data_IF_446879048063
#
_entry.id   IF_446879048063
#
_cell.length_a   1.000
_cell.length_b   1.000
_cell.length_c   1.000
_cell.angle_alpha   90.00
_cell.angle_beta   90.00
_cell.angle_gamma   90.00
#
_symmetry.space_group_name_H-M   'P 1'
#
loop_
_entity.id
_entity.type
_entity.pdbx_description
1 polymer ?
#
# COMPACT_ATOMS: atom_id res chain seq x y z
N UNK A 1 21.19 16.00 21.86
CA UNK A 1 21.97 15.70 20.92
C UNK A 1 21.02 15.89 19.53
N UNK A 2 21.44 16.02 18.17
CA UNK A 2 20.63 16.45 17.22
C UNK A 2 20.54 15.71 16.22
N UNK A 3 19.72 14.61 16.05
CA UNK A 3 19.52 14.06 14.84
C UNK A 3 19.23 14.69 13.41
N UNK A 4 19.54 14.41 12.15
CA UNK A 4 19.52 15.19 11.29
C UNK A 4 19.13 14.46 10.01
N UNK A 5 18.30 14.37 8.73
CA UNK A 5 18.03 13.61 8.05
C UNK A 5 17.11 12.50 8.40
N UNK A 6 16.26 12.46 9.33
CA UNK A 6 15.02 11.53 9.64
C UNK A 6 14.24 11.53 8.63
N UNK A 7 13.94 9.88 8.38
CA UNK A 7 12.73 10.08 7.46
C UNK A 7 11.58 10.02 8.64
N UNK A 8 10.36 10.65 7.86
CA UNK A 8 8.82 10.42 8.36
C UNK A 8 8.37 8.96 7.88
N UNK A 9 7.81 8.27 9.31
CA UNK A 9 7.09 6.85 8.62
C UNK A 9 5.89 7.32 8.70
N UNK A 10 5.12 8.14 8.44
CA UNK A 10 3.37 8.53 8.61
C UNK A 10 2.81 8.21 7.27
N UNK A 11 3.23 9.24 5.83
CA UNK A 11 2.72 8.92 5.00
C UNK A 11 3.87 8.89 3.62
N UNK A 12 3.06 8.72 2.58
CA UNK A 12 4.09 8.37 1.34
C UNK A 12 4.63 9.53 1.04
N UNK A 13 4.56 10.89 1.17
CA UNK A 13 5.55 11.99 1.28
C UNK A 13 7.12 11.43 2.00
N UNK A 14 7.35 10.50 2.73
CA UNK A 14 8.36 9.84 3.45
C UNK A 14 9.28 11.07 3.56
N UNK A 15 9.31 12.10 4.03
CA UNK A 15 9.85 13.66 4.52
C UNK A 15 11.22 13.33 5.02
N UNK A 16 12.33 13.14 4.40
CA UNK A 16 13.62 12.97 4.77
C UNK A 16 15.25 13.80 5.43
N UNK A 17 14.38 14.98 5.68
CA UNK A 17 14.68 16.55 5.68
C UNK A 17 14.39 16.65 7.08
N UNK A 18 13.46 16.19 8.42
CA UNK A 18 13.53 16.28 9.55
C UNK A 18 14.57 15.96 10.92
N UNK A 19 14.72 17.18 11.45
CA UNK A 19 15.68 17.04 12.50
C UNK A 19 14.78 16.82 13.71
N UNK A 20 15.22 16.02 14.55
CA UNK A 20 14.89 15.70 16.07
C UNK A 20 15.73 15.79 17.02
N UNK A 21 15.54 16.49 18.37
CA UNK A 21 16.10 16.98 19.08
C UNK A 21 15.41 16.48 20.18
N UNK A 22 16.25 15.53 21.17
CA UNK A 22 15.81 14.88 22.48
C UNK A 22 16.37 15.84 23.82
N UNK A 23 15.48 16.47 24.09
CA UNK A 23 16.12 16.93 25.46
C UNK A 23 14.78 16.19 26.72
N UNK A 24 15.13 16.41 27.91
CA UNK A 24 14.91 15.84 29.30
C UNK A 24 13.56 14.69 29.06
N UNK A 25 14.24 13.83 27.69
CA UNK A 25 13.20 13.04 27.53
C UNK A 25 12.00 13.42 26.51
N UNK A 26 11.86 14.57 25.85
CA UNK A 26 10.89 15.12 24.76
C UNK A 26 11.38 14.99 23.91
N UNK A 27 10.77 14.48 22.62
CA UNK A 27 11.09 14.97 21.39
C UNK A 27 10.60 16.51 21.05
N UNK A 28 11.50 17.31 20.19
CA UNK A 28 11.39 18.49 19.36
C UNK A 28 11.80 18.05 18.50
N UNK A 29 11.01 18.42 17.36
CA UNK A 29 11.48 18.15 15.85
C UNK A 29 11.37 19.53 14.98
N UNK A 30 11.94 19.73 14.27
CA UNK A 30 11.88 20.93 12.73
C UNK A 30 11.72 19.93 11.81
N UNK A 31 11.07 20.49 10.85
CA UNK A 31 10.52 20.26 9.10
C UNK A 31 9.89 19.25 9.09
N UNK A 32 8.68 19.21 10.28
CA UNK A 32 7.62 17.84 10.72
C UNK A 32 6.09 18.95 10.60
N UNK A 33 5.48 17.69 9.61
CA UNK A 33 4.28 18.26 9.95
C UNK A 33 3.38 17.67 11.35
N UNK A 34 2.08 18.34 11.80
CA UNK A 34 1.62 17.93 13.22
C UNK A 34 1.18 16.29 12.98
N UNK A 35 1.28 15.55 12.31
CA UNK A 35 0.85 14.04 11.94
C UNK A 35 2.27 13.65 12.09
N UNK A 36 3.67 14.02 11.90
CA UNK A 36 4.85 13.24 11.87
C UNK A 36 5.18 14.00 13.55
N UNK A 37 4.47 14.62 13.73
CA UNK A 37 5.11 15.01 15.11
C UNK A 37 4.83 14.04 16.18
N UNK A 38 2.96 13.85 16.27
CA UNK A 38 2.41 13.05 16.70
C UNK A 38 2.82 11.57 16.42
N UNK A 39 3.44 11.07 15.06
CA UNK A 39 3.80 10.25 15.50
C UNK A 39 5.41 9.96 15.94
N UNK A 40 5.93 10.62 15.89
CA UNK A 40 7.13 10.47 17.14
C UNK A 40 7.63 10.81 18.54
N UNK A 41 6.18 11.04 18.64
CA UNK A 41 5.87 11.44 20.29
C UNK A 41 5.26 9.84 20.83
N UNK A 42 4.95 9.02 19.85
CA UNK A 42 4.51 8.04 20.02
C UNK A 42 5.66 6.56 20.74
N UNK A 43 6.73 6.94 20.18
CA UNK A 43 8.12 6.11 20.59
C UNK A 43 7.82 6.03 21.59
N UNK A 44 7.51 6.71 22.85
CA UNK A 44 7.55 6.96 24.34
C UNK A 44 6.68 6.65 25.19
N UNK A 45 5.47 6.51 24.17
CA UNK A 45 4.16 6.32 24.82
C UNK A 45 3.81 5.53 25.57
N UNK A 46 3.18 4.84 26.79
CA UNK A 46 2.95 4.24 27.29
C UNK A 46 1.98 3.21 27.10
N UNK A 47 0.77 3.47 26.11
CA UNK A 47 0.24 2.59 25.15
C UNK A 47 0.50 1.63 24.29
N UNK A 48 2.08 1.69 24.72
CA UNK A 48 2.98 0.50 23.38
C UNK A 48 2.46 -0.57 23.82
N UNK A 49 3.18 -1.51 23.40
CA UNK A 49 3.43 -3.02 23.86
C UNK A 49 4.81 -3.41 24.37
N UNK A 50 4.87 -3.75 25.08
CA UNK A 50 5.94 -4.28 25.79
C UNK A 50 6.50 -5.51 25.67
N UNK A 51 5.73 -6.42 25.73
CA UNK A 51 5.58 -7.88 25.81
C UNK A 51 4.54 -8.21 24.83
N UNK A 52 4.89 -9.35 24.28
CA UNK A 52 4.14 -10.33 23.83
C UNK A 52 2.48 -10.81 24.39
N UNK A 53 1.40 -10.85 23.85
CA UNK A 53 0.56 -10.99 24.63
C UNK A 53 -0.61 -12.48 23.97
N UNK A 54 -0.86 -12.92 24.63
CA UNK A 54 -2.20 -14.29 24.29
C UNK A 54 -3.70 -13.89 25.05
N UNK A 55 -4.59 -14.26 24.30
CA UNK A 55 -5.74 -13.99 24.83
C UNK A 55 -5.91 -15.39 25.42
N UNK A 56 -6.38 -15.21 26.70
CA UNK A 56 -6.93 -16.23 27.10
C UNK A 56 -8.58 -15.92 28.37
N UNK A 57 -9.48 -16.43 28.19
CA UNK A 57 -11.29 -15.83 28.47
C UNK A 57 -11.57 -14.62 28.43
N UNK A 58 -11.05 -14.29 27.21
CA UNK A 58 -11.29 -13.24 26.35
C UNK A 58 -10.23 -11.66 27.18
N UNK A 59 -9.20 -12.05 27.52
CA UNK A 59 -8.32 -10.73 27.91
C UNK A 59 -7.16 -11.39 27.51
N UNK A 60 -6.27 -10.13 26.70
CA UNK A 60 -5.05 -9.97 26.58
C UNK A 60 -3.98 -10.51 27.65
N UNK A 61 -3.09 -11.41 27.79
CA UNK A 61 -2.28 -11.45 28.94
C UNK A 61 -0.76 -11.87 28.72
N UNK A 62 0.11 -10.92 29.21
CA UNK A 62 1.66 -11.26 28.66
C UNK A 62 2.43 -12.69 28.64
N UNK A 63 2.89 -13.03 27.87
CA UNK A 63 3.55 -14.38 27.54
C UNK A 63 5.30 -14.13 26.90
N UNK A 64 6.11 -14.99 27.55
CA UNK A 64 7.23 -15.09 26.44
C UNK A 64 7.20 -15.11 25.37
N UNK A 65 8.39 -14.07 24.63
CA UNK A 65 8.44 -14.20 23.45
C UNK A 65 8.35 -15.61 22.54
N UNK A 66 9.20 -16.66 22.99
CA UNK A 66 9.42 -17.80 22.02
C UNK A 66 7.83 -18.39 22.22
N UNK A 67 7.66 -18.33 23.36
CA UNK A 67 5.74 -18.84 23.80
C UNK A 67 4.59 -18.38 22.71
N UNK A 68 4.69 -16.92 22.22
CA UNK A 68 3.97 -16.34 21.41
C UNK A 68 4.65 -16.73 20.27
N UNK A 69 5.90 -16.84 19.51
CA UNK A 69 5.92 -17.42 18.16
C UNK A 69 5.97 -18.68 18.12
N UNK A 70 6.10 -19.65 19.15
CA UNK A 70 5.92 -20.80 18.75
C UNK A 70 3.88 -20.86 18.37
N UNK A 71 3.12 -20.43 19.41
CA UNK A 71 1.51 -20.35 19.47
C UNK A 71 1.24 -19.99 17.79
N UNK A 72 2.20 -18.80 17.57
CA UNK A 72 1.69 -17.94 15.69
C UNK A 72 2.32 -19.12 14.53
N UNK A 73 3.46 -19.39 15.67
CA UNK A 73 3.69 -20.56 14.46
C UNK A 73 2.83 -21.72 14.05
N UNK A 74 2.37 -22.04 14.90
CA UNK A 74 1.38 -23.47 14.91
C UNK A 74 0.07 -23.25 14.31
N UNK A 75 -0.48 -21.82 14.65
CA UNK A 75 -1.81 -20.97 14.27
C UNK A 75 -1.30 -21.26 12.55
N UNK A 76 -0.75 -20.85 12.11
CA UNK A 76 -0.19 -20.47 10.48
C UNK A 76 0.47 -22.23 9.99
N UNK A 77 0.53 -22.70 10.67
CA UNK A 77 1.08 -24.16 10.03
C UNK A 77 0.16 -25.11 10.08
N UNK A 78 -1.04 -25.07 10.76
CA UNK A 78 -1.87 -25.83 11.02
C UNK A 78 -3.33 -25.15 10.29
N UNK A 79 -2.99 -23.88 9.97
CA UNK A 79 -4.25 -23.44 8.50
C UNK A 79 -4.15 -23.71 6.84
N UNK A 80 -4.98 -24.51 6.62
CA UNK A 80 -5.25 -25.05 5.18
C UNK A 80 -5.08 -23.26 4.22
N UNK A 81 -5.52 -22.24 4.90
CA UNK A 81 -5.49 -21.17 4.04
C UNK A 81 -5.48 -20.19 4.53
N UNK A 82 -4.38 -19.35 5.04
CA UNK A 82 -4.20 -18.52 6.23
C UNK A 82 -3.80 -17.06 4.99
N UNK A 83 -4.40 -16.13 5.61
CA UNK A 83 -3.88 -14.76 5.34
C UNK A 83 -2.85 -14.01 5.86
N UNK A 84 -1.65 -13.62 5.23
CA UNK A 84 -1.00 -12.74 5.43
C UNK A 84 -1.47 -11.61 4.95
N UNK A 85 -1.89 -10.61 5.75
CA UNK A 85 -2.06 -9.34 5.88
C UNK A 85 -1.14 -7.91 6.19
N UNK A 86 -0.27 -7.28 5.34
CA UNK A 86 0.67 -6.21 5.85
C UNK A 86 0.41 -4.79 5.24
N UNK A 87 0.50 -4.08 6.26
CA UNK A 87 0.49 -2.78 6.22
C UNK A 87 1.42 -2.15 5.78
N UNK A 88 1.02 -0.80 5.51
CA UNK A 88 2.28 -0.18 4.88
C UNK A 88 3.21 0.72 5.66
N UNK A 89 2.99 0.75 6.73
CA UNK A 89 3.96 0.89 7.73
C UNK A 89 5.18 0.20 8.96
N UNK A 90 5.53 -0.51 7.62
CA UNK A 90 6.63 -1.51 8.17
C UNK A 90 7.60 -0.83 6.45
N UNK A 91 9.01 -1.41 7.01
CA UNK A 91 9.92 -1.79 6.32
C UNK A 91 10.12 -2.40 4.97
N UNK A 92 10.70 -2.63 3.61
CA UNK A 92 10.36 -3.47 2.49
C UNK A 92 11.02 -4.66 3.06
N UNK A 93 11.85 -4.70 3.66
CA UNK A 93 12.86 -5.79 3.99
C UNK A 93 11.63 -6.39 4.80
N UNK A 94 11.17 -6.02 6.03
CA UNK A 94 9.92 -6.51 6.30
C UNK A 94 8.69 -7.51 5.47
N UNK A 95 8.73 -6.64 4.29
CA UNK A 95 7.31 -7.28 3.12
C UNK A 95 8.17 -8.02 2.61
N UNK A 96 9.30 -8.67 2.56
CA UNK A 96 10.47 -9.55 1.95
C UNK A 96 10.23 -10.61 2.71
N UNK A 97 10.19 -10.71 3.88
CA UNK A 97 9.75 -11.73 5.06
C UNK A 97 8.82 -12.21 5.24
N UNK A 98 7.64 -11.45 4.98
CA UNK A 98 6.38 -11.71 5.40
C UNK A 98 6.15 -12.53 3.95
N UNK A 99 6.26 -11.93 2.87
CA UNK A 99 5.54 -12.26 1.32
C UNK A 99 6.57 -13.91 1.64
N UNK A 100 7.72 -14.33 1.63
CA UNK A 100 8.70 -15.55 1.87
C UNK A 100 8.00 -16.46 2.79
N UNK A 101 7.27 -16.08 4.19
CA UNK A 101 6.51 -16.70 4.91
C UNK A 101 5.09 -17.14 3.87
N UNK A 102 4.56 -16.46 3.63
CA UNK A 102 3.31 -16.36 2.52
C UNK A 102 3.76 -17.55 1.36
N UNK A 103 4.59 -17.51 0.59
CA UNK A 103 5.20 -18.48 -0.62
C UNK A 103 5.19 -20.15 0.57
N UNK A 104 5.96 -20.10 1.53
CA UNK A 104 6.61 -21.42 2.22
C UNK A 104 4.80 -21.78 2.89
N UNK A 105 4.22 -21.50 3.36
CA UNK A 105 2.94 -21.87 4.03
C UNK A 105 1.54 -21.79 3.12
N UNK A 106 2.09 -21.56 1.61
CA UNK A 106 1.28 -21.71 0.47
C UNK A 106 -0.25 -20.86 1.41
N UNK A 107 -0.05 -19.58 1.64
CA UNK A 107 -0.71 -18.58 1.73
C UNK A 107 -1.14 -17.24 0.91
N UNK A 108 -2.34 -16.56 1.02
CA UNK A 108 -2.52 -15.26 0.80
C UNK A 108 -1.98 -14.26 1.45
N UNK A 109 -1.28 -13.46 0.19
CA UNK A 109 -0.48 -11.97 1.18
C UNK A 109 -1.28 -11.00 0.16
N UNK A 110 -2.21 -10.25 0.96
CA UNK A 110 -2.17 -8.94 0.45
C UNK A 110 -1.94 -7.66 1.15
N UNK A 111 -1.66 -6.50 0.74
CA UNK A 111 -2.19 -5.05 1.53
C UNK A 111 -3.06 -4.33 1.18
N UNK A 112 -2.76 -3.29 2.30
CA UNK A 112 -3.96 -2.23 2.30
C UNK A 112 -4.15 -1.19 0.79
N UNK A 113 -5.36 -1.55 0.69
CA UNK A 113 -6.44 -0.53 -0.23
C UNK A 113 -5.77 0.17 -1.96
N UNK A 114 -4.78 -0.51 -2.42
CA UNK A 114 -3.99 0.11 -3.53
C UNK A 114 -4.38 -0.69 -4.92
N UNK A 115 -5.45 -1.54 -4.64
CA UNK A 115 -5.47 -2.79 -6.14
C UNK A 115 -6.24 -1.55 -7.06
N UNK A 116 -6.98 -0.68 -6.82
CA UNK A 116 -7.62 0.16 -8.07
C UNK A 116 -6.56 1.01 -8.46
N UNK A 117 -5.62 1.76 -7.99
CA UNK A 117 -4.41 2.38 -8.56
C UNK A 117 -3.69 1.44 -9.45
N UNK A 118 -3.38 0.29 -8.66
CA UNK A 118 -2.56 -0.58 -9.30
C UNK A 118 -2.82 -1.07 -11.05
N UNK A 119 -4.28 -1.50 -10.96
CA UNK A 119 -4.75 -2.38 -11.74
C UNK A 119 -4.82 -1.03 -12.87
N UNK A 120 -5.26 0.19 -12.87
CA UNK A 120 -5.56 1.16 -13.72
C UNK A 120 -4.02 1.66 -14.14
N UNK A 121 -2.84 0.93 -13.50
CA UNK A 121 -1.82 1.64 -14.14
C UNK A 121 -1.02 0.62 -14.52
N UNK A 122 -1.56 -0.95 -14.16
CA UNK A 122 -1.02 -2.11 -15.23
C UNK A 122 -1.63 -2.22 -16.63
N UNK A 123 -2.80 -1.69 -16.88
CA UNK A 123 -4.19 -1.57 -18.18
C UNK A 123 -3.71 -0.30 -18.56
N UNK A 124 -3.20 0.86 -18.75
CA UNK A 124 -2.50 2.18 -19.10
C UNK A 124 -1.24 2.07 -19.24
N UNK A 125 -0.45 1.23 -18.20
CA UNK A 125 1.26 2.16 -17.84
C UNK A 125 1.58 3.72 -17.09
N UNK A 126 2.34 4.17 -16.94
CA UNK A 126 2.79 4.72 -15.69
C UNK A 126 3.64 6.12 -16.73
N UNK A 127 2.87 6.90 -17.06
CA UNK A 127 3.43 7.97 -16.71
C UNK A 127 3.99 8.94 -15.57
N UNK A 128 4.79 8.60 -14.98
CA UNK A 128 5.49 9.18 -13.44
C UNK A 128 5.93 10.45 -13.91
N UNK A 129 6.58 11.27 -12.44
CA UNK A 129 8.05 12.23 -12.14
C UNK A 129 7.69 12.04 -10.89
N UNK A 130 9.37 11.86 -10.57
CA UNK A 130 9.52 12.29 -8.83
C UNK A 130 9.09 13.51 -8.61
N UNK A 131 8.69 13.51 -6.92
CA UNK A 131 8.42 15.38 -6.39
C UNK A 131 9.57 15.89 -6.51
N UNK A 132 10.95 15.34 -6.92
CA UNK A 132 11.72 16.43 -6.83
C UNK A 132 11.99 17.09 -8.51
N UNK A 133 10.84 16.41 -9.81
CA UNK A 133 11.11 16.71 -10.83
C UNK A 133 9.54 17.54 -10.91
N UNK A 134 8.96 17.45 -9.98
CA UNK A 134 7.60 17.96 -10.07
C UNK A 134 8.12 19.42 -9.25
N UNK A 135 8.48 19.45 -7.89
CA UNK A 135 9.41 20.72 -7.43
C UNK A 135 9.99 21.71 -8.52
N UNK A 136 11.10 20.88 -9.10
CA UNK A 136 12.01 22.08 -10.40
C UNK A 136 11.34 22.05 -11.56
N UNK A 137 10.24 21.85 -11.77
CA UNK A 137 9.45 21.90 -13.02
C UNK A 137 8.25 22.46 -12.88
N UNK A 138 7.79 21.60 -12.37
CA UNK A 138 6.43 21.85 -11.83
C UNK A 138 5.66 23.28 -12.22
N UNK A 139 5.18 23.49 -12.97
CA UNK A 139 4.17 25.04 -13.12
C UNK A 139 3.02 24.86 -12.89
N UNK A 140 2.33 23.56 -13.30
CA UNK A 140 0.27 23.39 -13.46
C UNK A 140 0.58 21.87 -12.71
N UNK A 141 -0.20 22.33 -11.04
CA UNK A 141 -0.54 20.91 -9.85
C UNK A 141 -2.16 21.26 -9.91
N UNK A 142 -2.26 20.25 -10.57
CA UNK A 142 -3.89 19.55 -10.55
C UNK A 142 -3.96 18.28 -9.37
N UNK A 143 -5.09 18.73 -8.51
CA UNK A 143 -5.07 17.80 -7.74
C UNK A 143 -6.39 16.90 -7.73
N UNK A 144 -6.75 16.26 -8.17
CA UNK A 144 -8.07 15.34 -8.43
C UNK A 144 -8.53 14.35 -7.58
N UNK A 145 -9.13 14.46 -6.86
CA UNK A 145 -10.34 13.50 -5.87
C UNK A 145 -9.07 13.55 -4.59
N UNK A 146 -8.37 14.79 -4.36
CA UNK A 146 -7.87 14.23 -2.98
C UNK A 146 -7.34 15.88 -2.43
N UNK A 147 -7.28 15.50 -1.09
CA UNK A 147 -6.64 16.71 -0.26
C UNK A 147 -5.15 16.63 0.57
N UNK A 148 -4.26 17.17 -0.09
CA UNK A 148 -3.30 16.95 0.11
C UNK A 148 -2.24 18.01 1.44
N UNK A 149 -3.45 18.81 1.79
CA UNK A 149 -3.18 20.08 2.73
C UNK A 149 -3.38 19.46 4.03
N UNK A 150 -4.56 18.54 4.15
CA UNK A 150 -5.16 17.63 4.75
C UNK A 150 -4.18 16.48 5.49
N UNK A 151 -3.94 15.28 4.37
CA UNK A 151 -3.52 14.00 4.23
C UNK A 151 -2.07 14.19 4.31
N UNK A 152 -1.43 15.27 3.50
CA UNK A 152 0.12 15.40 3.17
C UNK A 152 0.46 16.32 3.25
N UNK A 153 0.46 17.11 4.22
CA UNK A 153 0.87 18.92 4.08
C UNK A 153 2.05 19.11 3.74
N UNK A 154 3.42 18.58 3.78
CA UNK A 154 4.47 18.54 3.46
C UNK A 154 4.61 17.97 2.00
N UNK A 155 3.68 17.46 1.47
CA UNK A 155 3.92 17.42 -0.16
C UNK A 155 4.15 18.98 -0.97
N UNK A 156 2.85 19.37 -0.34
CA UNK A 156 2.38 20.98 -1.15
C UNK A 156 3.92 22.06 -0.96
N UNK A 157 4.10 21.75 0.44
CA UNK A 157 5.04 23.14 0.80
C UNK A 157 6.29 21.92 0.85
N UNK A 158 6.67 21.19 0.68
CA UNK A 158 8.21 20.60 0.06
C UNK A 158 8.32 20.61 -1.08
N UNK A 159 7.38 20.01 -1.88
CA UNK A 159 7.74 19.58 -3.07
C UNK A 159 6.65 20.11 -4.40
N UNK A 160 5.33 20.25 -4.18
CA UNK A 160 4.35 20.46 -5.07
C UNK A 160 4.31 21.91 -5.57
N UNK A 161 3.91 22.81 -4.29
CA UNK A 161 2.85 24.51 -4.82
C UNK A 161 3.98 25.33 -3.61
N UNK A 162 4.20 25.33 -2.70
CA UNK A 162 5.03 26.44 -1.95
C UNK A 162 6.90 26.32 -2.38
N UNK A 163 7.18 25.51 -2.27
CA UNK A 163 9.02 25.88 -2.59
C UNK A 163 9.41 26.12 -4.11
N UNK A 164 10.43 26.77 -3.57
CA UNK A 164 11.45 27.54 -4.85
C UNK A 164 11.96 26.08 -5.60
N UNK A 165 11.68 25.89 -6.94
CA UNK A 165 12.63 25.49 -7.99
C UNK A 165 13.60 25.94 -8.93
N UNK A 166 14.03 25.00 -9.94
CA UNK A 166 15.03 25.41 -10.70
C UNK A 166 13.94 26.52 -11.83
N UNK A 167 12.98 26.11 -12.39
CA UNK A 167 12.53 26.79 -13.35
C UNK A 167 11.20 27.65 -12.49
N UNK A 168 10.66 27.48 -11.61
CA UNK A 168 9.84 27.83 -10.39
C UNK A 168 10.63 28.77 -9.29
N UNK A 169 11.18 29.84 -9.50
CA UNK A 169 12.11 30.65 -9.08
C UNK A 169 11.24 31.28 -7.65
N UNK A 170 10.36 31.65 -7.63
CA UNK A 170 9.10 32.59 -7.22
C UNK A 170 8.10 31.43 -6.39
N UNK A 171 8.23 29.81 -6.32
CA UNK A 171 7.84 28.98 -5.87
C UNK A 171 5.95 29.50 -6.52
N UNK A 172 5.32 29.25 -5.44
CA UNK A 172 4.11 29.64 -5.20
C UNK A 172 3.45 30.34 -6.82
N UNK A 173 3.92 31.39 -6.74
CA UNK A 173 4.13 32.70 -7.85
C UNK A 173 4.30 32.06 -9.62
N UNK A 174 5.11 31.28 -9.52
CA UNK A 174 5.40 30.23 -10.65
C UNK A 174 4.56 29.52 -10.74
N UNK A 175 3.29 29.05 -10.22
CA UNK A 175 2.70 28.07 -10.27
C UNK A 175 0.90 27.89 -10.55
N UNK A 176 0.49 27.76 -11.23
CA UNK A 176 -1.20 27.44 -11.16
C UNK A 176 -1.22 26.09 -10.21
N UNK A 177 -2.63 26.52 -9.60
CA UNK A 177 -3.37 25.20 -8.98
C UNK A 177 -4.50 25.33 -9.46
N UNK A 178 -5.01 24.21 -9.97
CA UNK A 178 -6.06 23.05 -10.26
C UNK A 178 -6.46 21.99 -9.28
N UNK A 179 -7.89 22.14 -8.51
CA UNK A 179 -8.64 21.19 -7.83
C UNK A 179 -9.51 20.62 -8.50
N UNK A 180 -10.08 19.76 -8.63
CA UNK A 180 -11.13 18.61 -8.93
C UNK A 180 -11.93 17.94 -7.79
N UNK A 181 -12.78 18.60 -7.43
CA UNK A 181 -12.90 17.97 -6.05
C UNK A 181 -14.64 17.83 -5.97
N UNK A 182 -15.67 17.30 -5.51
CA UNK A 182 -17.12 17.35 -5.38
C UNK A 182 -17.17 18.69 -4.24
N UNK A 183 -16.16 18.04 -2.89
CA UNK A 183 -15.91 19.09 -1.93
C UNK A 183 -14.81 20.31 -2.03
N UNK A 184 -15.36 21.48 -1.50
CA UNK A 184 -14.38 22.68 -0.94
C UNK A 184 -13.79 22.59 -0.39
N UNK A 185 -12.70 21.47 -0.45
CA UNK A 185 -11.85 20.88 0.84
C UNK A 185 -10.84 22.24 0.84
N UNK A 186 -9.77 22.17 2.12
CA UNK A 186 -8.84 23.10 2.19
C UNK A 186 -7.57 23.08 0.99
N UNK A 187 -7.35 22.22 0.23
CA UNK A 187 -6.44 22.25 -0.96
C UNK A 187 -7.38 23.09 -2.25
N UNK A 188 -9.04 22.59 -2.26
CA UNK A 188 -9.83 23.78 -3.01
C UNK A 188 -9.16 25.35 -3.08
N UNK A 189 -9.13 25.55 -2.11
CA UNK A 189 -9.48 26.74 -0.99
C UNK A 189 -8.39 27.43 -1.48
N UNK A 190 -7.07 26.47 -1.52
CA UNK A 190 -5.58 27.55 -1.92
C UNK A 190 -5.25 27.33 -3.59
N UNK A 191 -6.50 26.65 -4.18
CA UNK A 191 -6.12 26.65 -5.50
C UNK A 191 -6.84 28.08 -6.49
N UNK A 192 -6.19 28.09 -7.46
CA UNK A 192 -6.58 29.02 -8.30
C UNK A 192 -7.76 28.69 -8.95
N UNK A 193 -8.20 27.18 -9.43
CA UNK A 193 -9.36 27.29 -10.06
C UNK A 193 -9.90 25.86 -9.09
N UNK A 194 -11.20 25.71 -8.83
CA UNK A 194 -11.74 24.34 -8.00
C UNK A 194 -12.66 24.12 -9.10
N UNK A 195 -12.95 23.14 -9.85
CA UNK A 195 -13.69 22.39 -10.29
C UNK A 195 -14.93 21.24 -9.50
N UNK A 196 -16.04 22.22 -9.47
CA UNK A 196 -16.76 21.57 -8.33
C UNK A 196 -17.19 20.59 -9.35
N UNK A 197 -17.28 18.90 -9.34
CA UNK A 197 -17.62 18.17 -10.16
C UNK A 197 -18.56 17.58 -8.98
N UNK A 198 -19.79 16.88 -9.25
CA UNK A 198 -20.91 15.83 -8.59
C UNK A 198 -20.28 14.73 -8.56
N UNK A 199 -20.34 13.97 -7.39
CA UNK A 199 -19.87 13.01 -6.91
C UNK A 199 -19.98 11.77 -7.96
N UNK A 200 -18.86 10.97 -7.99
CA UNK A 200 -19.03 9.72 -8.99
C UNK A 200 -19.25 9.88 -10.61
N UNK A 201 -18.61 11.05 -10.72
CA UNK A 201 -18.89 11.08 -12.05
C UNK A 201 -17.65 11.81 -12.99
N UNK A 202 -16.02 11.35 -12.37
CA UNK A 202 -15.17 11.41 -12.80
C UNK A 202 -14.53 10.94 -14.29
N UNK A 203 -15.04 9.65 -14.33
CA UNK A 203 -14.94 8.84 -15.52
C UNK A 203 -15.02 9.73 -16.94
N UNK A 204 -16.63 10.53 -16.60
CA UNK A 204 -17.34 11.36 -17.73
C UNK A 204 -16.65 12.47 -17.78
N UNK A 205 -16.33 13.46 -16.81
CA UNK A 205 -15.31 14.41 -16.74
C UNK A 205 -13.64 14.16 -17.84
N UNK A 206 -12.98 13.13 -17.25
CA UNK A 206 -12.31 12.98 -18.07
C UNK A 206 -12.27 12.40 -19.44
N UNK A 207 -13.44 12.08 -19.86
CA UNK A 207 -13.99 11.67 -21.05
C UNK A 207 -14.20 12.53 -21.62
N UNK A 208 -14.68 13.25 -21.38
CA UNK A 208 -15.22 14.81 -21.79
C UNK A 208 -14.34 15.44 -22.36
N UNK A 209 -12.91 15.71 -21.35
CA UNK A 209 -11.84 16.36 -21.56
C UNK A 209 -11.15 15.78 -22.78
N UNK A 210 -10.72 13.98 -22.86
CA UNK A 210 -10.43 13.97 -23.76
C UNK A 210 -10.89 13.75 -25.68
N UNK A 211 -12.62 14.16 -25.11
CA UNK A 211 -13.13 14.18 -26.25
C UNK A 211 -13.35 16.10 -26.73
N UNK A 212 -13.07 16.89 -25.67
CA UNK A 212 -12.23 18.39 -26.65
C UNK A 212 -11.07 18.24 -27.06
N UNK A 213 -9.74 17.73 -25.83
CA UNK A 213 -8.45 17.44 -26.58
C UNK A 213 -8.37 16.62 -28.56
N UNK A 214 -9.35 15.60 -28.72
CA UNK A 214 -9.50 15.56 -30.11
C UNK A 214 -10.62 16.43 -30.96
N UNK A 215 -10.51 18.07 -30.69
CA UNK A 215 -11.33 18.51 -31.08
C UNK A 215 -13.29 18.39 -31.65
N UNK A 216 -13.11 17.32 -30.94
CA UNK A 216 -14.42 17.17 -30.55
C UNK A 216 -15.69 17.50 -29.63
N UNK A 217 -16.82 18.00 -29.92
CA UNK A 217 -18.02 18.81 -29.11
C UNK A 217 -18.39 17.01 -28.14
N UNK A 218 -18.47 17.26 -26.63
CA UNK A 218 -18.83 16.17 -25.82
C UNK A 218 -20.32 15.79 -26.07
N UNK A 219 -20.98 15.08 -26.15
CA UNK A 219 -22.76 15.24 -25.72
C UNK A 219 -23.21 16.51 -24.82
N UNK A 220 -24.17 17.01 -25.02
CA UNK A 220 -24.86 17.65 -23.95
C UNK A 220 -24.94 17.89 -22.55
N UNK A 221 -25.63 16.46 -22.71
CA UNK A 221 -25.47 15.72 -21.61
C UNK A 221 -24.58 15.46 -20.33
N UNK A 222 -23.43 15.91 -20.63
CA UNK A 222 -21.85 16.00 -20.13
C UNK A 222 -22.23 17.15 -18.51
N UNK A 223 -22.69 17.63 -18.98
CA UNK A 223 -22.72 19.35 -18.32
C UNK A 223 -23.98 18.55 -16.91
N UNK A 224 -25.03 18.01 -17.23
CA UNK A 224 -25.63 17.66 -16.12
C UNK A 224 -24.81 16.16 -15.66
N UNK A 225 -24.52 15.50 -16.08
CA UNK A 225 -24.04 14.44 -15.53
C UNK A 225 -22.84 15.51 -14.81
N UNK A 226 -21.82 15.73 -14.75
CA UNK A 226 -20.61 16.08 -14.10
C UNK A 226 -20.87 17.29 -13.23
N UNK A 227 -21.74 18.41 -13.79
CA UNK A 227 -22.19 19.73 -12.86
C UNK A 227 -21.12 20.18 -13.66
N UNK A 228 -20.10 20.52 -14.13
CA UNK A 228 -19.28 20.87 -14.87
C UNK A 228 -19.77 21.00 -16.23
N UNK A 229 -20.02 22.98 -16.77
CA UNK A 229 -19.49 23.01 -17.62
C UNK A 229 -18.50 23.03 -18.89
N UNK A 230 -19.20 22.54 -20.48
CA UNK A 230 -18.39 22.56 -21.18
C UNK A 230 -17.30 23.70 -21.31
N UNK A 231 -17.60 25.37 -21.19
CA UNK A 231 -17.05 26.24 -20.98
C UNK A 231 -15.67 26.06 -19.50
N UNK A 232 -16.22 25.39 -18.47
CA UNK A 232 -15.36 25.30 -17.84
C UNK A 232 -13.88 23.65 -18.08
N UNK A 233 -14.47 22.99 -18.79
CA UNK A 233 -13.59 21.72 -19.27
C UNK A 233 -12.82 22.25 -20.30
N UNK A 234 -12.74 23.38 -21.11
CA UNK A 234 -12.08 23.78 -21.89
C UNK A 234 -10.78 24.80 -21.12
N UNK A 235 -11.38 25.93 -20.56
CA UNK A 235 -10.38 26.34 -19.24
C UNK A 235 -9.88 25.19 -18.93
N UNK A 236 -9.91 24.20 -18.48
CA UNK A 236 -9.00 23.57 -17.40
C UNK A 236 -8.49 22.78 -18.83
N UNK A 237 -8.72 22.32 -19.90
CA UNK A 237 -7.67 22.03 -20.75
C UNK A 237 -7.03 23.41 -21.54
N UNK A 238 -7.45 24.40 -21.60
CA UNK A 238 -6.05 25.41 -21.63
C UNK A 238 -5.15 26.04 -20.72
N UNK A 239 -5.06 25.61 -19.51
CA UNK A 239 -4.62 25.51 -18.28
C UNK A 239 -3.76 24.64 -18.94
N UNK A 240 -4.03 23.17 -19.06
CA UNK A 240 -3.21 21.85 -19.38
C UNK A 240 -2.34 21.94 -20.54
N UNK A 241 -3.05 22.37 -21.49
CA UNK A 241 -2.02 22.54 -22.76
C UNK A 241 -1.18 23.81 -22.68
N UNK A 242 -1.02 24.87 -21.82
CA UNK A 242 -0.47 26.09 -22.27
C UNK A 242 0.61 25.85 -20.99
N UNK A 243 0.56 24.93 -20.06
CA UNK A 243 1.61 24.52 -19.09
C UNK A 243 3.19 24.16 -19.57
N UNK A 244 4.18 24.60 -18.81
CA UNK A 244 5.54 23.41 -18.78
C UNK A 244 5.84 22.74 -18.94
N UNK A 245 5.16 22.28 -17.70
CA UNK A 245 5.00 20.69 -16.89
C UNK A 245 4.04 20.77 -16.14
N UNK A 246 2.58 19.81 -16.42
CA UNK A 246 1.93 20.04 -15.64
C UNK A 246 1.76 18.30 -15.27
N UNK A 247 1.26 18.25 -13.49
CA UNK A 247 0.69 16.87 -13.03
C UNK A 247 -0.30 17.01 -12.25
N UNK A 248 -0.90 16.13 -12.72
CA UNK A 248 -2.21 15.52 -12.18
C UNK A 248 -1.48 14.48 -11.42
N UNK A 249 -2.45 15.25 -9.86
CA UNK A 249 -2.41 14.47 -8.71
C UNK A 249 -3.15 13.46 -8.36
N UNK A 250 -3.85 12.13 -8.26
CA UNK A 250 -4.82 11.56 -8.27
C UNK A 250 -4.84 10.98 -6.64
N UNK A 251 -6.08 10.72 -5.64
CA UNK A 251 -6.15 10.25 -4.38
C UNK A 251 -7.22 9.68 -4.29
N UNK A 252 -7.04 9.04 -3.43
CA UNK A 252 -8.46 8.14 -2.64
C UNK A 252 -10.34 8.27 -3.30
N UNK A 253 -10.26 9.83 -3.67
CA UNK A 253 -11.54 9.99 -4.22
C UNK A 253 -11.72 9.80 -5.15
N UNK A 254 -10.24 9.66 -6.44
CA UNK A 254 -10.51 9.49 -8.02
C UNK A 254 -11.06 7.86 -8.10
N UNK A 255 -10.14 7.19 -7.33
CA UNK A 255 -9.94 5.24 -7.57
C UNK A 255 -11.08 4.76 -6.31
N UNK A 256 -11.31 5.15 -4.95
CA UNK A 256 -13.15 4.77 -4.71
C UNK A 256 -14.31 5.32 -5.74
N UNK A 257 -13.93 5.73 -6.28
CA UNK A 257 -15.60 6.04 -7.45
C UNK A 257 -16.29 5.02 -7.96
N UNK A 258 -17.33 4.82 -8.19
CA UNK A 258 -17.72 3.36 -9.21
C UNK A 258 -17.12 2.85 -10.53
N UNK A 259 -16.11 3.74 -11.11
CA UNK A 259 -15.28 3.86 -11.95
C UNK A 259 -13.73 2.77 -11.70
N UNK A 260 -13.64 2.80 -10.26
CA UNK A 260 -12.33 2.33 -9.39
C UNK A 260 -11.31 2.17 -10.78
N UNK A 261 -10.54 1.48 -10.90
CA UNK A 261 -9.25 1.34 -11.27
C UNK A 261 -9.40 1.94 -13.23
N UNK A 262 -10.38 1.97 -13.77
CA UNK A 262 -11.06 2.65 -14.57
C UNK A 262 -10.80 4.21 -14.72
N UNK A 263 -10.84 4.67 -13.67
CA UNK A 263 -10.79 6.22 -13.53
C UNK A 263 -9.37 6.43 -13.02
N UNK A 264 -8.30 5.80 -13.08
CA UNK A 264 -6.83 5.73 -13.04
C UNK A 264 -6.44 5.48 -14.59
N UNK A 265 -6.66 4.35 -15.49
CA UNK A 265 -6.63 4.46 -16.80
C UNK A 265 -7.04 5.25 -17.56
N UNK A 266 -8.20 6.00 -17.39
CA UNK A 266 -8.17 6.79 -18.18
C UNK A 266 -7.96 8.43 -18.05
N UNK A 267 -7.49 8.57 -16.84
CA UNK A 267 -6.59 9.94 -16.22
C UNK A 267 -5.06 9.72 -16.32
N UNK A 268 -4.89 8.28 -17.01
CA UNK A 268 -3.63 8.41 -17.55
C UNK A 268 -3.32 8.52 -19.37
N UNK A 269 -4.34 7.86 -19.64
CA UNK A 269 -4.69 8.43 -21.33
C UNK A 269 -5.13 9.79 -21.06
N UNK A 270 -5.76 10.37 -20.90
CA UNK A 270 -5.70 12.03 -20.46
C UNK A 270 -4.10 12.37 -20.42
N UNK A 271 -3.17 11.99 -19.58
CA UNK A 271 -2.23 12.60 -19.59
C UNK A 271 -0.79 12.09 -20.70
N UNK A 272 -1.18 10.99 -21.13
CA UNK A 272 -0.81 10.28 -22.50
C UNK A 272 -1.47 11.63 -23.56
N UNK A 273 -2.47 11.72 -24.03
CA UNK A 273 -2.80 12.64 -24.80
C UNK A 273 -2.39 14.49 -24.56
N UNK A 274 -2.34 14.62 -23.22
CA UNK A 274 -1.46 15.97 -22.99
C UNK A 274 -0.18 16.39 -23.09
N UNK A 275 0.71 15.36 -23.18
CA UNK A 275 1.80 14.69 -23.39
C UNK A 275 2.05 15.10 -24.67
N UNK A 276 1.46 15.01 -26.14
CA UNK A 276 0.98 15.76 -27.43
C UNK A 276 1.37 17.90 -27.43
N UNK A 277 0.95 18.40 -26.30
CA UNK A 277 0.77 19.44 -26.44
C UNK A 277 1.93 20.03 -25.20
N UNK A 278 2.14 19.96 -23.98
CA UNK A 278 2.81 19.76 -23.16
C UNK A 278 3.41 18.78 -21.93
N UNK A 279 4.22 18.89 -21.61
CA UNK A 279 4.85 17.89 -20.60
C UNK A 279 4.02 17.95 -19.25
N UNK A 280 3.54 16.33 -19.42
CA UNK A 280 2.59 15.91 -18.42
C UNK A 280 2.81 14.66 -17.95
N UNK A 281 2.52 14.68 -16.31
CA UNK A 281 2.85 13.54 -15.71
C UNK A 281 1.61 12.70 -14.49
N UNK A 282 1.17 11.88 -14.18
CA UNK A 282 0.12 11.54 -13.03
C UNK A 282 1.15 11.29 -11.66
N UNK A 283 0.45 11.61 -10.52
CA UNK A 283 1.05 11.43 -9.45
C UNK A 283 -0.17 10.52 -8.56
N UNK A 284 0.45 10.11 -7.63
CA UNK A 284 -0.25 8.75 -6.84
C UNK A 284 -0.23 9.58 -5.50
N UNK A 285 -0.94 9.92 -4.58
CA UNK A 285 -1.33 10.70 -3.16
C UNK A 285 -1.40 9.49 -2.62
N UNK A 286 -0.74 9.09 -1.55
CA UNK A 286 -0.96 7.42 -0.79
C UNK A 286 -0.97 8.03 0.46
N UNK A 287 -2.19 7.62 1.09
CA UNK A 287 -1.85 8.08 2.82
C UNK A 287 -1.21 7.38 3.61
N UNK A 288 -0.43 6.20 3.59
CA UNK A 288 0.50 5.22 4.43
C UNK A 288 1.94 5.54 4.03
N UNK A 289 2.86 5.86 4.63
CA UNK A 289 4.25 5.56 4.30
C UNK A 289 4.72 4.82 3.38
N UNK A 290 4.79 3.93 3.21
CA UNK A 290 5.48 2.87 2.40
C UNK A 290 4.14 1.65 1.95
N UNK A 291 3.02 2.46 1.41
CA UNK A 291 2.43 1.66 0.18
C UNK A 291 2.61 1.98 -0.97
N UNK A 292 3.35 2.13 -1.70
CA UNK A 292 4.20 1.97 -3.00
C UNK A 292 5.29 0.69 -2.85
N UNK A 293 6.00 0.67 -1.04
CA UNK A 293 7.20 -0.22 -1.04
C UNK A 293 6.44 -1.62 -1.40
N UNK A 294 5.60 -1.87 -0.86
CA UNK A 294 4.70 -3.26 -1.02
C UNK A 294 4.65 -3.82 -2.52
N UNK A 295 3.47 -2.98 -3.12
CA UNK A 295 3.80 -3.37 -5.01
C UNK A 295 4.89 -3.39 -5.06
N UNK A 296 6.16 -2.44 -5.11
CA UNK A 296 7.57 -2.51 -5.71
C UNK A 296 8.16 -4.29 -4.98
N UNK A 297 8.15 -4.26 -4.17
CA UNK A 297 8.85 -5.52 -3.21
C UNK A 297 8.07 -6.96 -3.81
N UNK A 298 6.63 -6.88 -3.75
CA UNK A 298 5.71 -7.97 -4.75
C UNK A 298 6.06 -7.96 -5.68
N UNK A 299 6.47 -7.18 -6.45
CA UNK A 299 6.79 -6.83 -8.02
C UNK A 299 7.82 -7.62 -7.98
N UNK A 300 9.19 -6.89 -7.50
CA UNK A 300 10.01 -7.64 -7.92
C UNK A 300 10.79 -9.26 -7.58
N UNK A 301 9.93 -9.40 -6.12
CA UNK A 301 10.13 -10.83 -5.76
C UNK A 301 9.18 -11.87 -6.90
N UNK A 302 7.66 -12.06 -7.27
CA UNK A 302 6.82 -12.62 -7.58
C UNK A 302 6.08 -12.26 -8.82
N UNK A 303 6.51 -11.06 -9.18
CA UNK A 303 5.96 -10.62 -10.46
C UNK A 303 4.45 -9.96 -10.64
N UNK A 304 3.92 -9.94 -9.55
CA UNK A 304 2.40 -9.06 -8.95
C UNK A 304 2.63 -8.42 -7.63
N UNK A 305 1.94 -7.40 -7.85
CA UNK A 305 1.70 -6.23 -7.05
C UNK A 305 1.03 -6.29 -5.59
N UNK A 306 0.34 -7.48 -5.42
CA UNK A 306 -0.51 -7.22 -4.29
C UNK A 306 -1.22 -8.38 -4.61
N UNK A 307 -1.69 -9.12 -3.97
CA UNK A 307 -3.13 -9.81 -3.77
C UNK A 307 -3.06 -11.50 -3.98
N UNK A 308 -1.60 -11.78 -3.55
CA UNK A 308 -1.13 -13.33 -4.09
C UNK A 308 -1.54 -14.40 -3.71
N UNK A 309 -1.59 -14.95 -4.33
CA UNK A 309 -2.00 -16.84 -3.49
C UNK A 309 -0.85 -17.85 -4.11
N UNK A 310 -0.67 -17.96 -3.26
CA UNK A 310 0.55 -18.91 -3.11
C UNK A 310 -0.02 -20.58 -3.22
N UNK A 311 -0.87 -20.88 -2.82
CA UNK A 311 -1.96 -22.36 -2.54
C UNK A 311 -1.32 -23.64 -3.53
N UNK A 312 -1.13 -23.18 -4.44
CA UNK A 312 -0.55 -23.92 -5.93
C UNK A 312 1.04 -24.30 -5.99
N UNK A 313 1.63 -23.84 -5.20
CA UNK A 313 3.16 -23.61 -5.20
C UNK A 313 4.12 -22.54 -6.04
N UNK A 314 3.12 -21.87 -6.50
CA UNK A 314 3.64 -20.58 -7.46
C UNK A 314 2.71 -19.31 -6.88
N UNK A 315 2.75 -17.94 -7.40
CA UNK A 315 2.21 -17.18 -7.27
C UNK A 315 0.83 -16.89 -8.58
N UNK A 316 -0.02 -16.77 -8.03
CA UNK A 316 -1.07 -16.41 -8.65
C UNK A 316 -1.97 -15.18 -8.92
N UNK A 317 -2.34 -14.19 -9.24
CA UNK A 317 -2.84 -13.12 -8.92
C UNK A 317 -4.18 -12.91 -9.80
N UNK A 318 -5.23 -12.76 -9.06
CA UNK A 318 -6.46 -12.35 -9.59
C UNK A 318 -6.91 -11.56 -8.95
N UNK A 319 -6.72 -10.02 -8.87
CA UNK A 319 -7.78 -9.12 -8.54
C UNK A 319 -9.51 -9.01 -8.90
N UNK A 320 -10.11 -9.21 -7.41
CA UNK A 320 -11.71 -9.63 -7.63
C UNK A 320 -11.88 -10.99 -6.87
N UNK A 321 -10.44 -11.62 -6.65
CA UNK A 321 -10.26 -13.39 -5.97
C UNK A 321 -9.53 -13.66 -5.13
N UNK A 322 -8.52 -12.90 -5.06
CA UNK A 322 -7.36 -13.15 -4.02
C UNK A 322 -7.36 -12.13 -2.87
N UNK A 323 -8.15 -10.96 -3.15
CA UNK A 323 -7.79 -9.93 -2.19
C UNK A 323 -8.08 -9.93 -0.69
N UNK A 324 -7.88 -9.14 0.22
CA UNK A 324 -8.26 -9.41 1.44
C UNK A 324 -9.90 -9.07 1.44
N UNK A 325 -10.58 -7.93 0.64
CA UNK A 325 -12.01 -7.98 0.93
C UNK A 325 -12.61 -8.97 0.51
N UNK A 326 -12.28 -9.61 -0.70
CA UNK A 326 -13.18 -11.27 -1.71
C UNK A 326 -13.05 -11.89 -0.63
N UNK A 327 -11.75 -12.60 -0.23
CA UNK A 327 -11.66 -13.69 0.65
C UNK A 327 -12.56 -13.47 2.35
N UNK A 328 -12.70 -12.56 3.05
CA UNK A 328 -13.18 -12.27 3.96
C UNK A 328 -15.25 -12.58 3.44
N UNK A 329 -15.24 -11.72 2.64
CA UNK A 329 -16.56 -11.91 2.22
C UNK A 329 -17.00 -13.39 1.72
N UNK A 330 -16.06 -14.33 1.00
CA UNK A 330 -16.53 -15.60 0.48
C UNK A 330 -16.16 -16.87 1.88
N UNK A 331 -15.58 -16.10 3.05
CA UNK A 331 -14.98 -16.37 3.76
C UNK A 331 -14.00 -18.27 3.97
N UNK A 332 -13.31 -17.36 2.89
CA UNK A 332 -12.20 -18.28 2.01
C UNK A 332 -10.79 -18.08 2.86
N UNK A 333 -10.95 -17.90 3.85
CA UNK A 333 -9.30 -17.95 4.51
C UNK A 333 -9.64 -18.60 6.00
N UNK A 334 -8.89 -19.66 6.72
CA UNK A 334 -9.60 -20.02 8.35
C UNK A 334 -7.83 -19.46 9.16
N UNK A 335 -6.98 -18.81 8.83
CA UNK A 335 -6.44 -17.89 9.89
C UNK A 335 -5.84 -16.59 9.11
N UNK A 336 -5.71 -15.84 10.01
CA UNK A 336 -5.14 -14.26 9.66
C UNK A 336 -4.19 -13.86 10.36
N UNK A 337 -2.79 -13.86 9.72
CA UNK A 337 -1.43 -12.57 10.44
C UNK A 337 -1.45 -10.70 9.65
N UNK A 338 -1.92 -10.18 10.65
CA UNK A 338 -1.82 -8.92 10.01
C UNK A 338 -0.60 -7.99 10.65
N UNK A 339 0.17 -7.38 10.08
CA UNK A 339 1.28 -6.79 10.21
C UNK A 339 1.56 -5.63 9.95
N UNK A 340 1.67 -4.62 10.98
CA UNK A 340 1.41 -2.77 11.15
C UNK A 340 0.66 -2.68 10.25
N UNK A 341 -0.66 -2.78 10.55
CA UNK A 341 -2.10 -2.10 10.23
C UNK A 341 -3.10 -2.81 11.29
N UNK A 342 -3.87 -1.67 11.09
CA UNK A 342 -5.63 -1.89 11.69
C UNK A 342 -6.65 -1.99 10.82
N UNK A 343 -5.97 -3.45 10.33
CA UNK A 343 -7.24 -4.32 9.27
C UNK A 343 -8.81 -4.10 9.53
N UNK A 344 -8.94 -3.96 10.74
CA UNK A 344 -10.71 -4.04 11.53
C UNK A 344 -11.17 -2.65 11.04
N UNK A 345 -10.18 -1.55 11.16
CA UNK A 345 -10.84 -0.58 10.67
C UNK A 345 -11.30 -0.11 9.39
N UNK A 346 -10.70 -0.72 8.53
CA UNK A 346 -10.48 -0.76 7.04
C UNK A 346 -10.98 -1.31 5.91
N UNK A 347 -11.99 -2.25 6.69
CA UNK A 347 -12.85 -3.61 6.29
C UNK A 347 -14.32 -2.85 7.09
N UNK A 348 -15.34 -3.50 5.89
CA UNK A 348 -16.80 -3.44 6.05
C UNK A 348 -17.31 -4.48 6.93
N UNK A 349 -18.38 -4.38 7.65
CA UNK A 349 -18.68 -4.55 8.96
C UNK A 349 -19.09 -5.90 8.93
N UNK A 350 -18.98 -6.98 7.70
CA UNK A 350 -19.50 -8.08 7.21
C UNK A 350 -18.32 -8.78 7.13
N UNK A 351 -17.20 -8.22 6.41
CA UNK A 351 -15.59 -9.14 6.74
C UNK A 351 -15.36 -8.74 8.05
N UNK A 352 -15.57 -7.85 9.17
CA UNK A 352 -14.74 -7.37 10.23
C UNK A 352 -15.20 -8.66 10.90
N UNK A 353 -16.96 -9.38 11.24
CA UNK A 353 -17.52 -10.13 11.45
C UNK A 353 -16.95 -11.86 11.43
N UNK A 354 -16.41 -11.82 10.38
CA UNK A 354 -15.83 -13.33 9.82
C UNK A 354 -14.43 -13.36 10.44
N UNK A 355 -13.35 -12.03 10.32
CA UNK A 355 -12.32 -12.54 11.00
C UNK A 355 -12.21 -12.34 12.70
N UNK A 356 -13.66 -12.59 13.13
CA UNK A 356 -13.86 -12.21 14.29
C UNK A 356 -13.95 -14.02 14.84
N UNK A 357 -14.53 -14.97 14.12
CA UNK A 357 -14.71 -16.68 13.33
C UNK A 357 -13.31 -17.01 13.70
N UNK A 358 -12.34 -17.13 13.63
CA UNK A 358 -10.61 -16.91 12.81
C UNK A 358 -9.84 -16.59 14.00
N UNK A 359 -8.61 -17.62 13.81
CA UNK A 359 -7.18 -17.31 14.64
C UNK A 359 -7.05 -15.65 14.33
N UNK A 360 -6.69 -15.08 14.81
CA UNK A 360 -5.89 -13.78 14.46
C UNK A 360 -4.76 -13.15 15.05
N UNK A 361 -3.61 -13.38 14.91
CA UNK A 361 -2.55 -13.09 15.10
C UNK A 361 -2.07 -11.36 14.46
N UNK A 362 -1.07 -10.44 15.19
CA UNK A 362 -1.01 -8.98 15.60
C UNK A 362 0.30 -8.70 15.25
N UNK A 363 1.06 -8.44 14.50
CA UNK A 363 2.51 -7.87 15.01
C UNK A 363 2.12 -6.14 14.75
N UNK A 364 1.69 -5.36 16.11
CA UNK A 364 2.02 -4.07 15.97
C UNK A 364 2.62 -2.84 16.74
N UNK A 365 2.75 -1.99 17.06
CA UNK A 365 3.02 -1.18 18.26
C UNK A 365 2.27 -0.83 19.73
N UNK A 366 0.77 -0.38 18.97
CA UNK A 366 0.01 0.39 19.74
C UNK A 366 -1.34 -0.31 19.60
N UNK A 367 -1.90 -0.29 21.08
CA UNK A 367 -3.51 -0.98 20.89
C UNK A 367 -4.64 0.35 19.86
N UNK A 368 -4.95 -0.88 18.55
CA UNK A 368 -6.04 -0.67 17.86
C UNK A 368 -6.81 -1.84 17.78
N UNK A 369 -8.59 -1.49 17.19
CA UNK A 369 -9.27 -2.63 16.81
C UNK A 369 -8.89 -4.02 16.48
N UNK A 370 -7.42 -3.95 15.82
CA UNK A 370 -7.80 -5.00 15.31
C UNK A 370 -6.23 -6.34 16.13
N UNK A 371 -5.57 -5.39 17.03
CA UNK A 371 -4.77 -6.22 17.67
C UNK A 371 -6.12 -6.14 19.41
N UNK A 372 -7.27 -5.37 19.52
CA UNK A 372 -7.71 -6.08 20.30
C UNK A 372 -8.88 -7.53 20.28
N UNK A 373 -9.05 -7.71 19.07
CA UNK A 373 -9.59 -9.11 18.33
C UNK A 373 -8.56 -10.03 18.44
N UNK A 374 -7.23 -9.74 18.16
CA UNK A 374 -6.21 -11.08 17.95
C UNK A 374 -6.42 -11.46 19.28
N UNK A 375 -6.09 -13.07 18.87
CA UNK A 375 -5.45 -13.82 19.92
C UNK A 375 -3.97 -13.97 20.48
N UNK A 376 -3.53 -13.14 19.26
CA UNK A 376 -1.78 -13.02 19.44
C UNK A 376 -1.47 -11.58 19.41
N UNK A 377 -0.77 -10.74 19.94
CA UNK A 377 -0.56 -9.29 19.74
C UNK A 377 1.31 -9.47 20.05
N UNK A 378 1.96 -9.24 18.96
CA UNK A 378 3.37 -9.23 18.81
C UNK A 378 3.63 -7.76 18.81
N UNK A 379 4.71 -7.69 19.46
CA UNK A 379 4.88 -6.07 19.64
C UNK A 379 5.95 -5.64 18.89
N UNK A 380 5.57 -4.65 17.71
CA UNK A 380 6.19 -4.06 16.79
C UNK A 380 7.49 -2.70 17.24
N UNK A 381 8.09 -2.48 16.44
CA UNK A 381 8.76 -1.03 16.77
C UNK A 381 8.03 -0.35 15.19
N UNK A 382 8.91 1.03 15.65
CA UNK A 382 8.35 2.56 15.34
C UNK A 382 9.67 2.36 13.69
N UNK A 383 9.42 1.85 12.82
CA UNK A 383 10.57 1.46 11.28
C UNK A 383 10.96 3.00 11.87
N UNK A 384 11.95 3.20 10.83
CA UNK A 384 12.54 5.23 10.95
C UNK A 384 13.12 5.54 11.92
N UNK A 385 12.69 5.00 13.37
CA UNK A 385 12.85 5.65 14.60
C UNK A 385 13.66 4.49 15.47
N UNK A 386 13.60 3.50 15.96
CA UNK A 386 14.35 1.98 16.37
C UNK A 386 15.00 1.10 15.05
N UNK A 387 14.84 1.14 14.04
CA UNK A 387 15.44 0.16 13.20
C UNK A 387 15.68 0.50 11.76
N UNK A 388 16.51 0.20 11.18
CA UNK A 388 17.00 0.66 10.01
C UNK A 388 15.84 -0.16 8.70
N UNK A 389 16.14 0.28 7.96
CA UNK A 389 15.41 0.44 6.89
C UNK A 389 15.11 0.69 5.66
N UNK A 390 14.44 0.19 4.48
CA UNK A 390 13.47 1.19 3.19
C UNK A 390 12.20 1.55 2.78
N UNK A 391 11.59 2.23 2.73
CA UNK A 391 10.68 2.83 2.71
C UNK A 391 10.77 3.40 0.91
N UNK A 392 9.92 3.29 0.09
CA UNK A 392 9.46 4.04 -1.08
C UNK A 392 8.34 5.12 -0.78
N UNK A 393 9.02 6.25 -0.92
CA UNK A 393 7.89 7.18 -1.30
C UNK A 393 6.61 7.50 -2.20
N UNK A 394 5.82 7.87 -2.26
CA UNK A 394 4.84 7.85 -3.46
C UNK A 394 5.36 8.18 -4.86
N UNK A 395 6.48 8.28 -5.27
CA UNK A 395 6.87 8.15 -6.15
C UNK A 395 8.12 7.33 -6.70
N UNK A 396 7.77 6.40 -6.24
CA UNK A 396 8.66 5.39 -6.42
C UNK A 396 9.77 5.41 -5.90
N UNK A 397 10.61 6.28 -5.14
CA UNK A 397 11.78 6.61 -4.91
C UNK A 397 12.00 5.90 -3.64
N UNK A 398 12.96 5.04 -3.74
CA UNK A 398 13.53 4.39 -2.23
C UNK A 398 14.29 5.31 -1.39
N UNK A 399 14.05 5.34 -0.05
CA UNK A 399 14.34 5.92 1.42
C UNK A 399 14.81 5.24 2.02
N UNK A 400 16.25 4.95 2.10
CA UNK A 400 17.28 4.14 3.31
C UNK A 400 16.58 5.10 4.56
N UNK A 401 16.45 4.55 5.87
CA UNK A 401 16.52 5.19 7.29
C UNK A 401 17.35 4.26 8.45
N UNK A 402 18.12 5.25 8.57
CA UNK A 402 18.40 4.58 9.98
C UNK A 402 18.08 4.83 11.46
N UNK A 403 18.31 4.34 12.19
CA UNK A 403 17.80 3.97 13.57
C UNK A 403 18.57 5.89 14.35
N UNK A 404 17.37 6.48 15.17
CA UNK A 404 18.02 7.38 15.89
C UNK A 404 18.14 7.24 17.11
N UNK A 405 16.77 6.13 17.66
CA UNK A 405 16.71 5.95 19.26
C UNK A 405 16.87 4.16 19.36
N UNK A 406 17.20 4.03 20.27
CA UNK A 406 16.88 2.39 20.69
C UNK A 406 15.28 2.60 21.26
N UNK A 407 14.98 1.34 20.97
CA UNK A 407 13.76 1.21 21.49
C UNK A 407 13.78 1.16 23.12
N UNK A 408 12.79 2.34 23.23
CA UNK A 408 12.90 2.54 25.12
C UNK A 408 12.23 1.24 26.17
N UNK A 409 11.78 0.10 25.16
CA UNK A 409 11.21 -0.99 26.11
C UNK A 409 12.09 -2.48 26.20
N UNK A 410 13.16 -2.20 26.10
CA UNK A 410 14.39 -3.35 25.61
C UNK A 410 14.62 -4.41 24.65
N UNK A 411 13.77 -4.31 24.09
CA UNK A 411 13.42 -5.35 22.99
C UNK A 411 13.98 -4.88 21.39
N UNK A 412 15.48 -5.34 21.11
CA UNK A 412 15.81 -4.66 19.94
C UNK A 412 15.61 -5.11 18.81
N UNK A 413 14.35 -6.23 18.63
CA UNK A 413 13.93 -6.43 17.35
C UNK A 413 13.44 -6.00 16.67
N UNK A 414 13.50 -5.33 15.02
CA UNK A 414 12.86 -4.87 14.43
C UNK A 414 11.78 -5.76 14.26
N UNK A 415 10.94 -5.01 13.63
CA UNK A 415 9.77 -6.06 12.95
C UNK A 415 10.46 -7.35 11.55
N UNK A 416 11.33 -6.89 10.97
CA UNK A 416 11.80 -8.01 10.05
C UNK A 416 12.60 -9.05 10.82
N UNK A 417 13.00 -8.86 11.88
CA UNK A 417 13.57 -9.83 13.06
C UNK A 417 12.85 -10.39 13.37
N UNK A 418 11.63 -10.27 14.29
CA UNK A 418 9.92 -10.88 14.55
C UNK A 418 10.01 -11.82 13.52
N UNK A 419 9.66 -11.28 12.05
CA UNK A 419 8.98 -12.00 11.06
C UNK A 419 10.32 -12.99 10.60
N UNK A 420 11.67 -12.81 10.71
CA UNK A 420 12.53 -14.25 10.40
C UNK A 420 12.17 -14.94 11.46
N UNK A 421 12.51 -14.77 12.87
CA UNK A 421 12.21 -15.27 14.05
C UNK A 421 10.81 -16.35 13.82
N UNK A 422 9.45 -15.97 13.70
CA UNK A 422 8.13 -16.83 13.23
C UNK A 422 8.87 -17.48 12.26
N UNK A 423 9.16 -17.24 11.09
CA UNK A 423 9.87 -17.82 9.72
C UNK A 423 10.56 -19.06 10.10
N UNK A 424 11.02 -18.98 11.30
CA UNK A 424 12.00 -20.16 11.58
C UNK A 424 11.34 -21.05 12.28
N UNK A 425 10.63 -20.61 13.31
CA UNK A 425 9.71 -21.48 13.96
C UNK A 425 8.44 -22.21 13.10
N UNK A 426 8.39 -21.56 11.72
CA UNK A 426 7.36 -22.34 10.71
C UNK A 426 8.00 -23.51 10.60
N UNK A 427 9.25 -23.00 9.85
CA UNK A 427 10.02 -23.89 9.06
C UNK A 427 10.17 -25.24 9.85
N UNK A 428 10.43 -25.24 11.38
CA UNK A 428 10.78 -26.16 12.36
C UNK A 428 9.55 -27.02 12.49
N UNK A 429 8.40 -26.29 12.28
CA UNK A 429 7.36 -27.13 12.80
C UNK A 429 6.73 -28.16 11.44
N UNK A 430 6.80 -27.60 9.97
CA UNK A 430 6.57 -28.59 8.76
C UNK A 430 8.09 -29.65 8.57
N UNK A 431 8.93 -29.25 9.14
CA UNK A 431 9.74 -30.19 9.52
C UNK A 431 9.52 -31.51 10.47
N UNK A 432 9.46 -31.01 11.80
CA UNK A 432 8.72 -32.11 11.94
C UNK A 432 7.95 -33.00 11.66
N UNK A 433 6.59 -32.43 10.77
CA UNK A 433 5.16 -33.02 10.37
C UNK A 433 5.56 -33.60 9.34
N UNK A 434 6.94 -33.81 8.46
CA UNK A 434 7.30 -34.31 7.42
C UNK A 434 8.33 -35.44 8.22
N UNK A 435 8.98 -35.22 8.94
CA UNK A 435 9.56 -36.65 9.60
C UNK A 435 8.36 -37.71 10.29
N UNK A 436 7.01 -36.94 10.83
CA UNK A 436 6.29 -37.84 11.70
C UNK A 436 5.24 -38.71 9.72
N UNK A 437 5.10 -38.03 9.36
CA UNK A 437 4.99 -38.31 7.69
C UNK A 437 5.40 -40.16 7.25
N UNK A 438 6.96 -39.59 7.15
CA UNK A 438 7.96 -40.73 6.68
C UNK A 438 7.99 -41.70 7.61
N UNK A 439 7.49 -41.15 9.04
CA UNK A 439 7.34 -42.63 10.20
C UNK A 439 6.56 -43.06 9.94
N UNK A 440 4.99 -42.92 9.46
CA UNK A 440 4.13 -43.49 9.37
C UNK A 440 3.42 -44.26 8.41
N UNK A 441 4.15 -44.16 6.95
CA UNK A 441 4.68 -44.48 5.76
C UNK A 441 5.50 -45.09 5.55
N UNK A 442 5.80 -46.48 5.11
CA UNK A 442 6.79 -47.24 4.67
C UNK A 442 5.97 -46.80 3.39
N UNK A 443 7.81 -46.64 2.59
CA UNK A 443 7.22 -46.61 1.05
C UNK A 443 6.67 -47.63 0.29
N UNK A 444 5.71 -47.44 -0.51
CA UNK A 444 5.07 -48.26 -1.50
C UNK A 444 4.06 -47.35 -2.53
N UNK A 445 3.68 -45.80 -2.25
CA UNK A 445 3.09 -45.46 -3.35
C UNK A 445 3.45 -44.64 -4.58
N UNK A 446 4.96 -44.09 -3.93
CA UNK A 446 5.06 -43.01 -5.33
C UNK A 446 5.98 -43.77 -6.20
N UNK A 447 6.61 -44.80 -6.30
CA UNK A 447 6.73 -45.96 -7.63
C UNK A 447 5.97 -46.24 -8.34
N UNK A 448 4.47 -46.66 -7.92
CA UNK A 448 3.30 -47.07 -8.66
C UNK A 448 2.74 -46.05 -9.10
N UNK A 449 3.00 -45.11 -9.02
CA UNK A 449 2.37 -43.43 -10.27
C UNK A 449 3.64 -43.32 -11.08
N UNK A 450 4.71 -44.07 -11.06
CA UNK A 450 5.92 -43.56 -11.77
C UNK A 450 5.62 -44.67 -12.94
N UNK A 451 5.62 -45.80 -12.54
CA UNK A 451 4.96 -47.45 -13.47
C UNK A 451 4.14 -46.63 -14.56
N UNK A 452 2.76 -46.66 -13.72
CA UNK A 452 1.73 -46.11 -14.34
C UNK A 452 1.74 -45.46 -15.70
N UNK A 453 2.47 -43.89 -15.33
CA UNK A 453 2.73 -42.78 -16.12
C UNK A 453 3.78 -43.32 -17.52
N UNK A 454 4.02 -44.38 -17.44
CA UNK A 454 4.89 -44.92 -18.37
C UNK A 454 4.32 -45.84 -19.32
N UNK A 455 3.61 -46.50 -19.12
CA UNK A 455 2.67 -47.07 -19.70
C UNK A 455 1.44 -46.98 -20.90
N UNK A 456 1.06 -45.80 -20.54
CA UNK A 456 0.52 -44.53 -21.46
C UNK A 456 0.62 -43.97 -22.55
N UNK A 457 2.02 -44.21 -22.51
CA UNK A 457 2.78 -43.38 -23.84
C UNK A 457 3.25 -43.91 -24.71
N UNK A 458 2.85 -45.70 -24.84
CA UNK A 458 3.48 -46.38 -25.55
C UNK A 458 1.83 -46.79 -26.94
N UNK A 459 1.15 -46.39 -26.74
CA UNK A 459 0.04 -46.39 -27.72
C UNK A 459 -0.77 -45.40 -28.14
N UNK A 460 0.07 -44.14 -29.03
CA UNK A 460 -0.36 -43.51 -29.97
C UNK A 460 0.52 -43.11 -30.93
N UNK A 461 0.95 -43.86 -31.79
CA UNK A 461 1.42 -43.66 -33.27
C UNK A 461 1.14 -44.84 -33.87
N UNK A 462 -0.21 -43.96 -35.01
CA UNK A 462 -0.14 -44.22 -36.37
C UNK A 462 -1.51 -44.07 -36.47
N UNK A 463 -2.10 -42.91 -37.07
CA UNK A 463 -3.29 -42.07 -37.80
C UNK A 463 -2.68 -41.14 -38.47
N UNK A 464 -2.12 -41.13 -40.04
CA UNK A 464 -2.42 -40.29 -40.76
C UNK A 464 -3.59 -40.07 -41.31
N UNK A 465 -3.98 -38.27 -40.98
CA UNK A 465 -5.09 -37.80 -42.23
C UNK A 465 -4.69 -36.42 -42.78
N UNK A 466 -4.43 -36.38 -43.64
CA UNK A 466 -4.95 -35.21 -45.02
C UNK A 466 -5.49 -34.83 -44.91
N UNK A 467 -6.08 -33.34 -44.87
CA UNK A 467 -6.78 -32.32 -45.51
C UNK A 467 -6.94 -31.52 -44.95
#
# INVERSE_FOLDING_TARGET
MIHKNIVCPVCGAACDDIQIEIKDGKIEAKNVCKMGISRFKEITSPRRFKRPLLKFGGKLRPVSWDGALQIAADILTSAKRPLIYIGSETSCEAYEVGLMIGEYLGAIVDTVGNGAIVMGTQEAGKVGATEGQKKNRGDLMVYWGTNPLESMPRQMSRYGVFPRGYWTKRGRFDRTILTVDPRKTLTAKASDLHVQLKPDSDYELVSALLTLLHGRVPHHSVEEITGVSIHVMEEMLDLMKNCNFGTISVGVGLSSSPGKYRNIEIAMNLVKELNKHSKFSLGIIRSHCNAAGFSQVASYMYGYPFGLDFMRGHPRYNPGEFTTLDLLREKDIDAAFVICADLLSQIPPDCAAYLEEIPLICLDTIPCPTTSLSDIVLPGVIDSMECEGTFYRLDDVPVYFEPFLDSPFKFTQSNEDTLKQLFEKIKENKNQDSIFQDSIFPFTYIDDLKTQNCSLRSHTSSGQLSF
#
